data_IF_923010385868
#
_entry.id   IF_923010385868
#
_cell.length_a   1.000
_cell.length_b   1.000
_cell.length_c   1.000
_cell.angle_alpha   90.00
_cell.angle_beta   90.00
_cell.angle_gamma   90.00
#
_symmetry.space_group_name_H-M   'P 1'
#
loop_
_entity.id
_entity.type
_entity.pdbx_description
1 polymer ?
#
# COMPACT_ATOMS: atom_id res chain seq x y z
N UNK A 1 26.35 16.18 2.15
CA UNK A 1 25.12 15.57 1.75
C UNK A 1 25.42 15.64 0.54
N UNK A 2 23.91 15.06 0.13
CA UNK A 2 24.10 14.74 -1.73
C UNK A 2 22.91 15.65 -2.49
N UNK A 3 23.16 15.58 -3.51
CA UNK A 3 21.87 17.11 -4.26
C UNK A 3 20.82 16.35 -4.34
N UNK A 4 19.76 16.35 -4.41
CA UNK A 4 18.13 15.95 -4.16
C UNK A 4 18.06 15.26 -5.18
N UNK A 5 18.44 15.58 -6.70
CA UNK A 5 18.61 14.22 -7.84
C UNK A 5 19.25 13.54 -7.27
N UNK A 6 20.19 13.09 -6.84
CA UNK A 6 21.45 12.28 -6.37
C UNK A 6 20.05 11.25 -5.32
N UNK A 7 19.81 11.98 -4.31
CA UNK A 7 18.91 10.92 -3.36
C UNK A 7 17.70 10.44 -4.10
N UNK A 8 17.07 11.44 -4.78
CA UNK A 8 15.79 11.04 -5.49
C UNK A 8 15.94 9.45 -7.16
N UNK A 9 17.56 9.13 -7.26
CA UNK A 9 18.08 8.44 -8.05
C UNK A 9 18.21 7.24 -6.74
N UNK A 10 18.54 7.63 -6.27
CA UNK A 10 19.01 6.71 -5.12
C UNK A 10 17.64 5.90 -4.49
N UNK A 11 16.54 6.49 -4.23
CA UNK A 11 15.02 6.48 -3.59
C UNK A 11 14.63 5.59 -4.71
N UNK A 12 14.80 5.81 -6.12
CA UNK A 12 13.96 5.42 -6.57
C UNK A 12 14.68 3.73 -8.01
N UNK A 13 15.39 3.55 -7.08
CA UNK A 13 16.48 2.30 -7.39
C UNK A 13 16.26 1.14 -6.29
N UNK A 14 15.67 1.61 -4.92
CA UNK A 14 15.41 0.98 -4.20
C UNK A 14 14.75 0.02 -3.95
N UNK A 15 14.58 -1.60 -3.20
CA UNK A 15 13.85 -2.51 -3.45
C UNK A 15 12.39 -2.62 -2.96
N UNK A 16 12.44 -1.54 -1.68
CA UNK A 16 11.31 -1.27 -0.83
C UNK A 16 10.51 -0.41 -1.35
N UNK A 17 11.00 0.52 -2.98
CA UNK A 17 9.86 1.29 -3.31
C UNK A 17 9.76 0.95 -4.80
N UNK A 18 10.02 -0.25 -4.98
CA UNK A 18 9.71 -1.16 -6.07
C UNK A 18 8.46 -1.58 -6.13
N UNK A 19 8.22 -1.74 -7.57
CA UNK A 19 6.54 -1.73 -7.78
C UNK A 19 5.98 -3.71 -7.05
N UNK A 20 5.20 -4.02 -6.79
CA UNK A 20 5.18 -5.66 -5.81
C UNK A 20 3.90 -5.90 -6.89
N UNK A 21 3.94 -5.46 -8.05
CA UNK A 21 2.66 -5.75 -8.95
C UNK A 21 2.70 -7.46 -9.61
N UNK A 22 3.99 -8.10 -9.72
CA UNK A 22 4.31 -9.42 -9.74
C UNK A 22 3.73 -10.36 -8.55
N UNK A 23 3.79 -9.98 -7.35
CA UNK A 23 3.42 -10.87 -6.41
C UNK A 23 1.93 -10.71 -6.28
N UNK A 24 1.04 -9.79 -6.45
CA UNK A 24 0.18 -9.35 -6.24
C UNK A 24 -1.12 -9.76 -7.16
N UNK A 25 -0.37 -9.86 -8.63
CA UNK A 25 -1.04 -10.19 -9.87
C UNK A 25 -1.38 -11.90 -9.82
N UNK A 26 -0.27 -12.15 -9.44
CA UNK A 26 -1.22 -14.19 -9.72
C UNK A 26 -2.24 -14.44 -8.77
N UNK A 27 -3.00 -13.62 -7.85
CA UNK A 27 -3.99 -14.34 -6.88
C UNK A 27 -4.80 -13.09 -6.10
N UNK A 28 -4.26 -11.86 -5.65
CA UNK A 28 -4.62 -11.28 -5.45
C UNK A 28 -6.57 -10.81 -5.57
N UNK A 29 -6.49 -10.00 -6.59
CA UNK A 29 -7.93 -9.21 -7.25
C UNK A 29 -8.80 -10.77 -7.50
N UNK A 30 -8.25 -11.32 -8.61
CA UNK A 30 -8.73 -12.37 -9.29
C UNK A 30 -9.57 -13.81 -8.06
N UNK A 31 -8.75 -14.17 -7.11
CA UNK A 31 -9.25 -15.27 -6.40
C UNK A 31 -10.76 -14.44 -5.81
N UNK A 32 -11.44 -15.59 -6.10
CA UNK A 32 -12.90 -14.98 -5.28
C UNK A 32 -13.96 -14.10 -6.26
N UNK A 33 -12.89 -12.82 -6.82
CA UNK A 33 -13.72 -11.91 -7.98
C UNK A 33 -14.40 -10.78 -7.12
N UNK A 34 -14.55 -10.57 -5.98
CA UNK A 34 -14.80 -9.70 -5.40
C UNK A 34 -14.42 -8.39 -5.30
N UNK A 35 -13.44 -8.03 -5.72
CA UNK A 35 -12.88 -7.21 -5.87
C UNK A 35 -12.99 -6.29 -6.55
N UNK A 36 -14.08 -4.99 -6.35
CA UNK A 36 -14.19 -3.55 -6.88
C UNK A 36 -13.53 -2.79 -7.49
N UNK A 37 -12.33 -2.12 -6.91
CA UNK A 37 -11.30 -1.44 -6.88
C UNK A 37 -10.12 -2.25 -6.76
N UNK A 38 -9.50 -2.43 -8.20
CA UNK A 38 -8.08 -3.35 -7.94
C UNK A 38 -6.93 -2.53 -7.34
N UNK A 39 -5.78 -3.51 -7.02
CA UNK A 39 -4.43 -2.46 -6.60
C UNK A 39 -4.09 -1.65 -7.30
N UNK A 40 -3.61 -0.77 -6.75
CA UNK A 40 -2.77 0.51 -7.19
C UNK A 40 -3.12 1.83 -6.48
N UNK A 41 -4.28 1.91 -5.62
CA UNK A 41 -4.77 3.14 -5.09
C UNK A 41 -4.20 2.69 -3.80
N UNK A 42 -5.23 4.12 -3.06
CA UNK A 42 -4.66 4.06 -1.04
C UNK A 42 -5.71 3.33 -0.64
N UNK A 43 -6.66 2.83 -1.25
CA UNK A 43 -7.55 1.53 -0.75
C UNK A 43 -8.44 0.78 -1.47
N UNK A 44 -8.43 -0.21 -0.77
CA UNK A 44 -9.58 -1.47 -1.24
C UNK A 44 -10.98 -1.33 -1.30
N UNK A 45 -11.60 -1.70 -2.13
CA UNK A 45 -13.08 -2.00 -2.06
C UNK A 45 -13.30 -3.71 -2.92
N UNK A 46 -14.14 -4.14 -1.56
CA UNK A 46 -14.17 -5.81 -1.81
C UNK A 46 -15.73 -5.36 -1.89
N UNK A 47 -16.64 -5.98 -2.53
CA UNK A 47 -18.23 -6.79 -2.97
C UNK A 47 -18.22 -7.30 -1.51
N UNK A 48 -19.17 -7.17 -0.85
CA UNK A 48 -20.23 -8.21 0.06
C UNK A 48 -21.33 -9.20 -0.87
N UNK A 49 -20.97 -10.50 -1.28
CA UNK A 49 -21.80 -11.15 -1.77
C UNK A 49 -23.25 -11.09 -1.33
N UNK A 50 -24.41 -11.20 -2.65
CA UNK A 50 -25.41 -11.33 -2.08
C UNK A 50 -26.59 -9.70 -1.81
N UNK A 51 -25.29 -8.66 -1.57
CA UNK A 51 -25.72 -7.50 -1.35
C UNK A 51 -25.35 -5.94 -2.59
N UNK A 52 -26.09 -5.11 -2.00
CA UNK A 52 -25.26 -3.89 -2.73
C UNK A 52 -24.06 -3.03 -2.07
N UNK A 53 -23.33 -3.87 -1.04
CA UNK A 53 -22.52 -3.32 0.10
C UNK A 53 -21.64 -3.43 -0.51
N UNK A 54 -20.02 -3.03 0.26
CA UNK A 54 -18.89 -3.02 -0.06
C UNK A 54 -17.98 -2.54 1.31
N UNK A 55 -16.78 -3.19 1.48
CA UNK A 55 -16.35 -2.61 2.18
C UNK A 55 -14.80 -2.15 1.38
N UNK A 56 -14.58 -0.76 2.18
CA UNK A 56 -13.53 0.14 1.88
C UNK A 56 -12.88 -0.25 2.88
N UNK A 57 -11.24 -0.68 2.92
CA UNK A 57 -10.24 -1.07 3.48
C UNK A 57 -8.97 -0.52 2.87
N UNK A 58 -8.17 0.62 3.85
CA UNK A 58 -7.33 0.82 4.30
C UNK A 58 -5.85 0.56 4.90
N UNK A 59 -4.88 0.50 4.59
CA UNK A 59 -3.72 0.38 5.47
C UNK A 59 -2.34 0.93 5.10
N UNK A 60 -1.99 1.99 6.26
CA UNK A 60 -0.79 2.54 6.47
C UNK A 60 -0.03 2.61 7.11
N UNK A 61 1.03 2.55 7.01
CA UNK A 61 2.24 2.83 8.18
C UNK A 61 3.64 3.20 7.56
N UNK A 62 4.40 3.79 8.47
CA UNK A 62 6.34 3.50 8.04
C UNK A 62 6.55 3.13 9.08
N UNK A 63 6.98 1.61 8.96
CA UNK A 63 7.50 1.11 9.71
C UNK A 63 8.61 0.96 10.71
N UNK A 64 9.69 2.04 10.12
CA UNK A 64 10.89 2.85 10.56
C UNK A 64 10.62 3.98 12.16
N UNK A 65 9.44 4.36 11.47
CA UNK A 65 8.59 5.57 12.42
C UNK A 65 8.63 4.96 13.96
N UNK A 66 7.51 3.64 13.37
CA UNK A 66 6.82 3.56 14.54
C UNK A 66 7.46 2.03 15.23
N UNK A 67 8.42 1.92 14.98
CA UNK A 67 9.96 1.27 15.21
C UNK A 67 10.44 2.69 16.55
N UNK A 68 10.79 3.36 15.86
CA UNK A 68 11.33 4.17 16.75
C UNK A 68 10.48 5.11 17.69
N UNK A 69 9.44 5.19 17.39
CA UNK A 69 8.54 5.95 18.59
C UNK A 69 7.41 5.88 18.23
N UNK A 70 6.37 4.75 18.75
CA UNK A 70 4.96 4.30 18.33
C UNK A 70 3.60 5.34 17.90
N UNK A 71 4.08 6.25 18.86
CA UNK A 71 2.97 7.33 19.44
C UNK A 71 3.25 8.26 17.71
N UNK A 72 4.15 8.69 17.51
CA UNK A 72 4.30 9.52 16.09
C UNK A 72 4.55 8.82 14.82
N UNK A 73 4.55 7.74 14.92
CA UNK A 73 4.34 6.88 13.93
C UNK A 73 3.17 6.71 13.86
N UNK A 74 2.13 6.17 14.51
CA UNK A 74 0.93 6.03 14.52
C UNK A 74 0.40 7.57 14.56
N UNK A 75 0.39 8.48 14.48
CA UNK A 75 -0.25 9.74 14.27
C UNK A 75 -0.02 10.26 12.95
N UNK A 76 1.01 9.85 12.32
CA UNK A 76 1.96 10.26 10.99
C UNK A 76 1.12 9.07 9.96
N UNK A 77 0.71 7.72 10.01
CA UNK A 77 -0.40 7.33 9.66
C UNK A 77 -1.62 7.77 9.64
N UNK A 78 -2.01 8.24 9.95
CA UNK A 78 -3.37 8.57 10.17
C UNK A 78 -3.53 9.95 9.48
#
# INVERSE_FOLDING_TARGET
>A
PEGLLAMLKKLMATTDLASKRWIWEQYDHMVGGDTVLRPGGDAAIVRVHGTKKGLAITSDCTPRYCYADPVEGGKQAV
#
